data_IF_807827109078
#
_entry.id   IF_807827109078
#
_cell.length_a   1.000
_cell.length_b   1.000
_cell.length_c   1.000
_cell.angle_alpha   90.00
_cell.angle_beta   90.00
_cell.angle_gamma   90.00
#
_symmetry.space_group_name_H-M   'P 1'
#
loop_
_entity.id
_entity.type
_entity.pdbx_description
1 polymer ?
#
# COMPACT_ATOMS: atom_id res chain seq x y z
N UNK A 1 -5.06 -65.91 -41.49
CA UNK A 1 -3.45 -65.60 -40.87
C UNK A 1 -3.11 -64.96 -39.73
N UNK A 2 -3.53 -65.50 -39.00
CA UNK A 2 -2.77 -64.53 -37.26
C UNK A 2 -1.87 -63.32 -37.50
N UNK A 3 -1.81 -61.90 -36.97
CA UNK A 3 -1.14 -61.82 -36.00
C UNK A 3 -1.36 -60.60 -35.52
N UNK A 4 -2.17 -60.18 -34.64
CA UNK A 4 -1.62 -60.05 -32.67
C UNK A 4 -0.89 -58.37 -32.57
N UNK A 5 -1.26 -57.70 -32.36
CA UNK A 5 -1.21 -56.81 -31.05
C UNK A 5 0.37 -56.13 -31.07
N UNK A 6 0.21 -54.88 -31.32
CA UNK A 6 0.63 -53.83 -30.39
C UNK A 6 1.08 -52.86 -30.34
N UNK A 7 0.37 -51.69 -29.01
CA UNK A 7 0.40 -50.58 -28.66
C UNK A 7 -0.36 -49.72 -29.47
N UNK A 8 -1.51 -48.80 -28.52
CA UNK A 8 -1.23 -47.37 -28.21
C UNK A 8 -2.17 -47.05 -27.62
N UNK A 9 -1.96 -47.32 -25.86
CA UNK A 9 -1.95 -47.24 -25.14
C UNK A 9 -1.29 -46.10 -24.06
N UNK A 10 -1.44 -44.84 -24.23
CA UNK A 10 -0.92 -44.22 -23.61
C UNK A 10 -0.71 -42.56 -24.17
N UNK A 11 -1.70 -41.85 -23.97
CA UNK A 11 -1.90 -40.64 -24.08
C UNK A 11 -2.55 -39.95 -23.03
N UNK A 12 -2.71 -40.22 -21.97
CA UNK A 12 -3.22 -39.77 -20.74
C UNK A 12 -2.42 -39.05 -19.86
N UNK A 13 -2.02 -37.61 -20.08
CA UNK A 13 -0.33 -37.71 -19.26
C UNK A 13 0.45 -36.29 -19.70
N UNK A 14 -0.14 -35.42 -18.19
CA UNK A 14 0.81 -34.24 -18.01
C UNK A 14 -0.16 -32.88 -18.72
N UNK A 15 -1.23 -32.65 -17.95
CA UNK A 15 -1.46 -30.95 -18.37
C UNK A 15 -2.03 -30.73 -16.74
N UNK A 16 -0.90 -30.84 -15.74
CA UNK A 16 -1.55 -30.12 -14.00
C UNK A 16 -0.34 -30.33 -13.89
N UNK A 17 0.56 -29.18 -14.22
CA UNK A 17 1.86 -28.82 -13.70
C UNK A 17 2.31 -27.29 -13.41
N UNK A 18 1.66 -26.28 -14.01
CA UNK A 18 1.94 -24.50 -14.04
C UNK A 18 1.29 -24.22 -12.92
N UNK A 19 0.56 -24.95 -11.63
CA UNK A 19 -0.49 -24.35 -10.88
C UNK A 19 0.52 -23.95 -9.36
N UNK A 20 1.72 -23.99 -9.61
CA UNK A 20 2.46 -24.65 -8.19
C UNK A 20 3.27 -23.67 -8.31
N UNK A 21 3.33 -22.04 -9.11
CA UNK A 21 4.02 -21.16 -8.57
C UNK A 21 4.02 -19.87 -7.49
N UNK A 22 3.21 -20.60 -6.37
CA UNK A 22 3.40 -19.84 -5.23
C UNK A 22 3.93 -18.64 -4.77
N UNK A 23 2.83 -17.57 -5.21
CA UNK A 23 2.81 -16.21 -5.58
C UNK A 23 3.44 -15.38 -3.81
N UNK A 24 4.77 -16.30 -3.93
CA UNK A 24 6.05 -14.94 -3.45
C UNK A 24 6.93 -14.14 -3.91
N UNK A 25 6.56 -12.99 -4.72
CA UNK A 25 7.51 -12.84 -5.43
C UNK A 25 8.72 -12.41 -4.62
N UNK A 26 9.45 -12.83 -5.25
CA UNK A 26 11.10 -12.75 -5.08
C UNK A 26 11.75 -11.32 -5.10
N UNK A 27 12.57 -10.84 -4.74
CA UNK A 27 13.02 -9.52 -5.29
C UNK A 27 13.43 -9.61 -6.38
N UNK A 28 13.30 -8.31 -7.11
CA UNK A 28 13.56 -8.47 -8.53
C UNK A 28 14.38 -7.59 -8.87
N UNK A 29 15.13 -7.85 -10.09
CA UNK A 29 16.16 -6.79 -10.65
C UNK A 29 15.93 -5.19 -10.61
N UNK A 30 16.60 -4.62 -10.29
CA UNK A 30 16.07 -3.11 -9.82
C UNK A 30 15.83 -2.54 -11.60
N UNK A 31 16.96 -3.10 -12.40
CA UNK A 31 17.06 -2.72 -13.64
C UNK A 31 15.59 -2.56 -14.37
N UNK A 32 14.79 -3.83 -14.18
CA UNK A 32 13.57 -4.65 -14.30
C UNK A 32 12.76 -3.39 -14.09
N UNK A 33 12.50 -3.53 -12.60
CA UNK A 33 11.32 -2.54 -12.09
C UNK A 33 11.50 -0.79 -12.58
N UNK A 34 12.58 -0.35 -12.54
CA UNK A 34 12.64 1.03 -13.15
C UNK A 34 12.51 1.02 -14.63
N UNK A 35 12.69 -0.10 -15.21
CA UNK A 35 12.81 0.08 -16.82
C UNK A 35 11.29 0.08 -17.20
N UNK A 36 10.34 -0.17 -16.63
CA UNK A 36 8.84 -0.10 -16.93
C UNK A 36 8.07 -0.32 -15.73
N UNK A 37 7.85 0.62 -14.65
CA UNK A 37 7.28 0.92 -13.66
C UNK A 37 5.99 0.66 -12.98
N UNK A 38 5.44 1.12 -14.72
CA UNK A 38 3.74 0.46 -14.61
C UNK A 38 3.28 -0.79 -14.97
N UNK A 39 4.55 -1.36 -15.91
CA UNK A 39 4.08 -2.59 -16.30
C UNK A 39 4.54 -3.80 -15.06
N UNK A 40 5.22 -3.39 -14.09
CA UNK A 40 5.76 -3.79 -12.81
C UNK A 40 4.78 -4.15 -11.66
N UNK A 41 4.11 -2.94 -11.73
CA UNK A 41 3.59 -2.58 -11.07
C UNK A 41 1.99 -3.33 -11.02
N UNK A 42 1.58 -3.27 -12.68
CA UNK A 42 0.29 -3.99 -12.91
C UNK A 42 0.59 -5.41 -12.97
N UNK A 43 1.93 -6.28 -12.64
CA UNK A 43 2.01 -7.54 -13.04
C UNK A 43 2.53 -8.18 -11.48
N UNK A 44 2.88 -6.82 -10.29
CA UNK A 44 3.41 -7.38 -9.13
C UNK A 44 2.63 -7.30 -7.75
N UNK A 45 1.60 -6.35 -8.15
CA UNK A 45 0.87 -5.56 -7.51
C UNK A 45 -0.76 -5.71 -7.62
N UNK A 46 -0.93 -6.62 -7.69
CA UNK A 46 -2.21 -7.37 -7.49
C UNK A 46 -3.47 -7.99 -6.87
N UNK A 47 -4.50 -8.44 -6.65
CA UNK A 47 -5.08 -8.81 -5.22
C UNK A 47 -4.22 -10.68 -5.40
N UNK A 48 -3.91 -10.94 -6.45
CA UNK A 48 -3.91 -12.12 -7.09
C UNK A 48 -1.99 -12.91 -6.19
N UNK A 49 -1.56 -11.16 -6.10
CA UNK A 49 0.11 -11.17 -5.38
C UNK A 49 -0.26 -11.37 -3.98
N UNK A 50 -1.64 -11.43 -3.19
CA UNK A 50 -2.24 -11.54 -1.57
C UNK A 50 -2.60 -12.49 -0.87
N UNK A 51 -2.58 -13.04 -0.21
CA UNK A 51 -3.41 -14.22 0.61
C UNK A 51 -4.78 -14.07 0.24
N UNK A 52 -5.58 -15.28 0.09
CA UNK A 52 -6.99 -15.13 -0.42
C UNK A 52 -7.72 -14.65 0.87
N UNK A 53 -7.87 -14.84 2.37
CA UNK A 53 -8.15 -15.23 3.00
C UNK A 53 -7.93 -13.50 4.00
N UNK A 54 -6.97 -13.52 4.03
CA UNK A 54 -7.59 -11.43 4.20
C UNK A 54 -7.94 -10.77 3.37
N UNK A 55 -8.16 -11.26 2.03
CA UNK A 55 -8.08 -10.48 0.83
C UNK A 55 -9.99 -10.26 0.84
N UNK A 56 -10.12 -11.30 1.22
CA UNK A 56 -11.68 -11.63 1.37
C UNK A 56 -12.58 -10.62 2.82
N UNK A 57 -11.44 -10.72 3.50
CA UNK A 57 -12.14 -9.68 4.96
C UNK A 57 -12.04 -8.28 4.66
N UNK A 58 -10.81 -8.17 3.72
CA UNK A 58 -10.82 -6.74 3.05
C UNK A 58 -12.03 -6.18 2.38
N UNK A 59 -12.31 -6.93 1.41
CA UNK A 59 -13.49 -6.58 1.11
C UNK A 59 -14.76 -6.90 1.41
N UNK A 60 -14.82 -7.53 2.21
CA UNK A 60 -16.23 -7.44 3.52
C UNK A 60 -16.26 -5.96 4.12
N UNK A 61 -15.12 -5.17 4.05
CA UNK A 61 -15.21 -3.81 4.84
C UNK A 61 -15.66 -3.03 4.21
N UNK A 62 -15.73 -3.50 2.53
CA UNK A 62 -15.92 -2.32 1.61
C UNK A 62 -15.09 -1.03 2.16
N UNK A 63 -14.98 -0.33 0.69
CA UNK A 63 -14.44 1.32 0.61
C UNK A 63 -15.68 2.32 -0.01
N UNK A 64 -16.52 2.48 1.29
CA UNK A 64 -17.18 3.65 0.56
C UNK A 64 -16.24 5.02 -0.22
N UNK A 65 -15.96 4.90 -1.32
CA UNK A 65 -15.53 6.35 -2.34
C UNK A 65 -15.77 5.93 -3.57
N UNK A 66 -16.17 6.83 -4.30
CA UNK A 66 -15.95 6.48 -5.84
C UNK A 66 -14.82 6.33 -6.39
N UNK A 67 -14.41 4.96 -6.84
CA UNK A 67 -13.29 5.16 -7.72
C UNK A 67 -13.19 5.28 -9.48
N UNK A 68 -14.16 6.27 -9.65
CA UNK A 68 -14.46 6.02 -10.88
C UNK A 68 -13.33 7.22 -11.68
N UNK A 69 -12.30 7.14 -10.79
CA UNK A 69 -10.84 7.74 -11.90
C UNK A 69 -9.66 6.54 -12.47
N UNK A 70 -8.94 7.16 -13.12
CA UNK A 70 -7.96 6.18 -13.18
C UNK A 70 -6.67 6.20 -12.79
N UNK A 71 -6.14 7.75 -11.92
CA UNK A 71 -5.18 7.76 -11.41
C UNK A 71 -5.42 9.20 -10.79
N UNK A 72 -5.02 9.41 -9.34
CA UNK A 72 -4.93 10.33 -9.13
C UNK A 72 -2.98 10.25 -8.17
N UNK A 73 -2.75 11.61 -8.84
CA UNK A 73 -1.07 12.02 -8.40
C UNK A 73 -1.20 13.08 -7.46
N UNK A 74 -0.29 13.21 -5.94
CA UNK A 74 0.30 14.32 -5.58
C UNK A 74 1.50 14.65 -5.36
N UNK A 75 1.97 15.46 -5.54
CA UNK A 75 3.15 16.27 -5.63
C UNK A 75 3.35 16.75 -4.06
N UNK A 76 4.34 16.20 -3.38
CA UNK A 76 4.30 16.31 -1.72
C UNK A 76 5.76 17.14 -1.78
N UNK A 77 5.89 18.16 -0.82
CA UNK A 77 6.99 18.71 -0.04
C UNK A 77 7.18 17.99 1.52
N UNK A 78 8.40 16.59 1.50
CA UNK A 78 8.38 15.83 2.87
C UNK A 78 9.99 16.30 3.52
N UNK A 79 9.02 16.99 4.95
CA UNK A 79 10.06 17.38 5.56
C UNK A 79 10.16 15.96 6.47
N UNK A 80 11.73 15.71 6.81
CA UNK A 80 12.03 14.51 7.71
C UNK A 80 12.87 15.04 8.59
N UNK A 81 13.02 14.24 10.27
CA UNK A 81 14.10 14.04 10.97
C UNK A 81 14.21 13.18 11.23
N UNK A 82 15.45 12.72 11.15
CA UNK A 82 15.95 11.07 11.89
C UNK A 82 16.43 11.62 13.31
N UNK A 83 16.51 10.72 13.99
CA UNK A 83 17.00 11.15 15.32
C UNK A 83 18.59 11.14 15.91
N UNK A 84 18.62 12.36 16.34
CA UNK A 84 19.75 12.86 16.43
C UNK A 84 20.32 14.09 15.48
N UNK A 85 19.34 14.27 14.49
CA UNK A 85 19.75 15.43 13.13
C UNK A 85 19.27 16.52 13.87
N UNK A 86 20.31 17.68 13.62
CA UNK A 86 20.11 19.21 14.03
C UNK A 86 18.72 19.80 12.87
N UNK A 87 18.73 19.16 12.08
CA UNK A 87 18.23 19.61 10.56
C UNK A 87 16.70 18.98 10.11
N UNK A 88 16.37 19.62 9.54
CA UNK A 88 15.12 18.84 8.24
C UNK A 88 15.76 18.45 7.50
N UNK A 89 15.72 17.24 6.62
CA UNK A 89 15.56 17.19 5.47
C UNK A 89 14.46 17.34 4.79
N UNK A 90 14.58 17.82 3.45
CA UNK A 90 13.85 18.29 2.71
C UNK A 90 13.59 16.95 1.46
N UNK A 91 12.57 16.70 0.83
CA UNK A 91 12.59 15.77 -0.33
C UNK A 91 11.27 16.41 -0.87
N UNK A 92 11.12 15.80 -2.29
CA UNK A 92 9.88 16.27 -3.25
C UNK A 92 9.23 15.00 -3.79
N UNK A 93 8.77 13.82 -2.86
CA UNK A 93 8.25 12.64 -3.45
C UNK A 93 6.88 12.92 -4.32
N UNK A 94 6.49 12.33 -5.40
CA UNK A 94 5.35 11.89 -5.78
C UNK A 94 4.93 10.85 -5.75
N UNK A 95 3.39 10.55 -5.39
CA UNK A 95 3.06 9.58 -5.15
C UNK A 95 1.65 9.60 -5.43
N UNK A 96 1.44 8.35 -6.45
CA UNK A 96 0.52 8.44 -7.27
C UNK A 96 -0.27 6.90 -6.99
N UNK A 97 -1.61 6.97 -7.33
CA UNK A 97 -2.99 6.08 -6.58
C UNK A 97 -3.60 5.21 -8.19
N UNK A 98 -3.61 4.15 -8.01
CA UNK A 98 -4.72 3.45 -8.85
C UNK A 98 -5.54 2.58 -8.61
N UNK A 99 -6.89 2.91 -8.62
CA UNK A 99 -7.79 1.94 -8.01
C UNK A 99 -7.82 0.56 -8.49
N UNK A 100 -7.68 -0.54 -8.08
CA UNK A 100 -8.28 -1.83 -8.06
C UNK A 100 -9.88 -2.47 -7.82
N UNK A 101 -10.66 -1.23 -7.50
CA UNK A 101 -11.94 -1.60 -6.58
C UNK A 101 -12.25 -1.49 -5.14
N UNK A 102 -13.08 -1.99 -4.77
CA UNK A 102 -12.91 -2.32 -3.36
C UNK A 102 -12.30 -1.45 -2.26
N UNK A 103 -11.90 -0.42 -2.67
CA UNK A 103 -10.90 0.25 -1.68
C UNK A 103 -8.91 -0.14 -1.81
N UNK A 104 -9.07 -1.38 -2.17
CA UNK A 104 -7.49 -1.51 -3.09
C UNK A 104 -6.85 -0.44 -4.10
N UNK A 105 -5.70 -0.31 -3.55
CA UNK A 105 -5.03 0.75 -4.47
C UNK A 105 -3.39 0.10 -4.87
N UNK A 106 -3.30 0.35 -6.17
CA UNK A 106 -1.64 0.35 -6.40
C UNK A 106 -1.31 1.90 -6.49
N UNK A 107 -0.04 1.28 -5.95
CA UNK A 107 0.47 2.89 -5.71
C UNK A 107 2.17 3.19 -6.11
N UNK A 108 2.63 3.52 -6.85
CA UNK A 108 3.97 4.35 -7.00
C UNK A 108 4.45 5.97 -5.82
N UNK A 109 5.04 5.61 -5.36
CA UNK A 109 5.80 6.22 -4.80
C UNK A 109 7.83 6.82 -5.41
N UNK A 110 7.36 7.81 -6.42
CA UNK A 110 8.97 8.17 -6.91
C UNK A 110 9.53 9.76 -6.11
N UNK A 111 10.84 9.35 -5.50
CA UNK A 111 11.75 10.47 -5.31
C UNK A 111 12.72 10.62 -5.86
N UNK A 112 13.16 12.01 -6.44
CA UNK A 112 13.90 12.60 -7.42
C UNK A 112 14.80 13.70 -6.95
N UNK A 113 16.31 13.57 -7.34
CA UNK A 113 16.65 14.49 -6.96
C UNK A 113 17.64 15.01 -7.82
N UNK A 114 17.82 16.22 -8.50
CA UNK A 114 18.32 16.97 -9.54
C UNK A 114 18.29 16.43 -10.93
N UNK A 115 16.44 15.66 -11.34
CA UNK A 115 16.56 15.28 -12.17
C UNK A 115 16.77 13.51 -12.11
N UNK A 116 17.21 13.00 -11.23
CA UNK A 116 17.80 11.54 -11.15
C UNK A 116 16.60 10.51 -10.20
N UNK A 117 16.97 9.52 -10.89
CA UNK A 117 15.41 8.58 -9.61
C UNK A 117 16.68 8.32 -8.20
N UNK A 118 16.10 8.43 -7.34
CA UNK A 118 16.59 8.26 -6.23
C UNK A 118 16.09 6.91 -5.51
N UNK A 119 14.65 7.09 -5.23
CA UNK A 119 13.93 5.97 -4.84
C UNK A 119 12.68 5.95 -5.51
N UNK A 120 12.31 4.21 -5.97
CA UNK A 120 11.09 4.63 -6.58
C UNK A 120 10.43 3.28 -5.25
N UNK A 121 9.23 3.70 -4.72
CA UNK A 121 8.60 2.76 -4.05
C UNK A 121 7.58 2.02 -4.94
N UNK A 122 7.37 0.63 -4.69
CA UNK A 122 5.89 -0.17 -5.30
C UNK A 122 5.20 -0.60 -4.37
N UNK A 123 3.69 -0.09 -3.96
CA UNK A 123 2.94 -0.49 -3.23
C UNK A 123 1.73 -1.20 -3.29
N UNK A 124 0.95 -1.83 -2.67
CA UNK A 124 -0.20 -2.42 -2.75
C UNK A 124 -0.77 -2.22 -1.48
N UNK A 125 -1.97 -1.28 -1.29
CA UNK A 125 -2.35 -0.63 -0.21
C UNK A 125 -3.91 -1.18 -0.55
N UNK A 126 -4.98 -0.95 0.87
CA UNK A 126 -5.97 -1.01 1.30
C UNK A 126 -6.81 0.80 1.64
N UNK A 127 -7.69 1.37 1.37
CA UNK A 127 -7.59 3.06 1.95
C UNK A 127 -6.78 3.89 1.39
N UNK A 128 -5.69 3.56 0.66
CA UNK A 128 -4.31 4.09 0.46
C UNK A 128 -2.85 3.97 1.43
N UNK A 129 -3.94 4.20 2.74
CA UNK A 129 -2.87 3.85 3.86
C UNK A 129 -2.53 2.72 4.42
N UNK A 130 -3.32 1.49 4.30
CA UNK A 130 -3.01 -0.11 4.99
C UNK A 130 -1.77 -0.45 3.81
N UNK A 131 -0.29 -0.23 4.11
CA UNK A 131 0.40 -0.99 2.78
C UNK A 131 0.22 -2.75 3.43
N UNK A 132 -0.28 -3.22 2.16
CA UNK A 132 -0.56 -4.23 2.16
C UNK A 132 0.80 -5.21 1.79
N UNK A 133 1.91 -4.69 0.82
CA UNK A 133 2.81 -5.23 -0.28
C UNK A 133 3.50 -4.01 -0.30
N UNK A 134 4.73 -3.68 0.09
CA UNK A 134 5.71 -2.65 -0.41
C UNK A 134 7.47 -2.81 -0.83
N UNK A 135 7.82 -2.72 -1.60
CA UNK A 135 9.16 -2.68 -2.85
C UNK A 135 9.42 -1.42 -2.89
N UNK A 136 10.82 -1.76 -2.16
CA UNK A 136 12.05 0.15 -2.78
C UNK A 136 12.61 -0.53 -3.96
N UNK A 137 13.12 0.26 -5.23
CA UNK A 137 14.15 0.03 -6.18
C UNK A 137 14.54 1.33 -6.50
N UNK A 138 15.70 1.37 -5.47
CA UNK A 138 17.12 2.28 -5.82
C UNK A 138 17.87 2.22 -6.29
N UNK A 139 18.21 2.76 -7.53
CA UNK A 139 19.05 2.58 -8.86
C UNK A 139 20.81 2.02 -8.19
N UNK A 140 20.99 2.41 -6.56
CA UNK A 140 22.15 2.12 -6.54
C UNK A 140 22.19 0.49 -6.01
N UNK A 141 21.03 -0.27 -5.83
CA UNK A 141 20.68 -1.42 -5.46
C UNK A 141 20.78 -2.36 -6.75
N UNK A 142 21.17 -3.63 -6.57
CA UNK A 142 20.93 -5.05 -7.64
C UNK A 142 19.88 -5.41 -7.72
N UNK A 143 19.11 -5.55 -6.70
CA UNK A 143 17.90 -5.95 -6.30
C UNK A 143 17.19 -4.90 -5.38
N UNK A 144 15.82 -5.04 -6.07
CA UNK A 144 14.68 -4.71 -4.99
C UNK A 144 14.73 -5.23 -3.48
N UNK A 145 14.13 -4.11 -2.55
CA UNK A 145 14.12 -4.39 -1.24
C UNK A 145 12.29 -4.41 -0.84
N UNK A 146 12.30 -5.61 -0.24
CA UNK A 146 10.74 -5.82 0.26
C UNK A 146 11.05 -5.36 1.59
N UNK A 147 10.20 -4.36 2.00
CA UNK A 147 10.19 -3.78 3.21
C UNK A 147 8.67 -4.40 3.81
N UNK A 148 7.91 -5.25 3.64
CA UNK A 148 6.84 -5.88 4.28
C UNK A 148 5.65 -6.43 3.81
N UNK A 149 5.13 -7.20 4.11
CA UNK A 149 3.68 -7.49 3.37
C UNK A 149 2.73 -8.24 4.87
N UNK A 150 1.38 -7.57 4.45
CA UNK A 150 0.40 -8.04 5.75
C UNK A 150 0.18 -9.72 5.12
N UNK A 151 0.02 -10.16 6.17
CA UNK A 151 -0.43 -11.40 6.33
C UNK A 151 -1.42 -12.02 6.45
N UNK A 152 -2.19 -11.24 7.55
CA UNK A 152 -3.41 -11.69 7.91
C UNK A 152 -3.86 -10.09 8.65
N UNK A 153 -5.26 -9.99 8.75
CA UNK A 153 -6.12 -9.04 8.89
C UNK A 153 -7.38 -9.26 9.91
N UNK A 154 -7.36 -8.67 11.12
CA UNK A 154 -9.03 -9.11 11.88
C UNK A 154 -10.11 -8.74 11.27
N UNK A 155 -11.01 -8.78 11.40
CA UNK A 155 -12.15 -7.83 10.59
C UNK A 155 -12.32 -6.78 11.74
N UNK A 156 -12.62 -5.44 10.64
CA UNK A 156 -13.29 -4.34 11.44
C UNK A 156 -14.03 -4.34 10.52
N UNK A 157 -15.11 -2.53 10.71
CA UNK A 157 -16.03 -2.05 10.15
C UNK A 157 -15.23 -0.56 9.64
N UNK A 158 -15.33 0.35 8.29
CA UNK A 158 -14.80 1.63 7.96
C UNK A 158 -16.74 2.03 6.67
N UNK A 159 -16.72 2.91 8.31
CA UNK A 159 -17.92 3.24 7.45
C UNK A 159 -17.85 5.11 7.44
N UNK A 160 -16.94 5.49 6.70
CA UNK A 160 -16.62 6.97 6.61
C UNK A 160 -18.37 7.84 7.24
N UNK A 161 -19.10 7.57 6.55
CA UNK A 161 -20.13 8.77 6.82
C UNK A 161 -20.86 8.91 8.81
N UNK A 162 -20.03 7.39 9.19
CA UNK A 162 -20.46 7.86 10.78
C UNK A 162 -18.92 8.11 11.44
N UNK A 163 -17.48 8.49 11.14
CA UNK A 163 -16.78 8.94 11.21
C UNK A 163 -16.46 10.58 11.12
N UNK A 164 -17.75 11.57 10.61
CA UNK A 164 -17.70 13.02 10.50
C UNK A 164 -17.17 13.05 12.13
N UNK A 165 -18.11 12.83 12.98
CA UNK A 165 -18.16 13.32 14.57
C UNK A 165 -16.59 12.84 15.34
N UNK A 166 -16.14 14.64 15.90
CA UNK A 166 -14.84 14.71 16.81
C UNK A 166 -15.05 13.19 17.31
N UNK A 167 -13.83 12.69 17.60
CA UNK A 167 -14.07 11.21 18.83
C UNK A 167 -14.04 10.38 18.10
N UNK A 168 -15.36 9.68 16.77
CA UNK A 168 -15.09 8.72 16.25
C UNK A 168 -14.00 7.77 16.11
N UNK A 169 -13.78 6.62 16.14
CA UNK A 169 -12.73 5.51 16.23
C UNK A 169 -12.83 4.61 14.81
N UNK A 170 -11.52 4.64 14.18
CA UNK A 170 -11.27 3.52 13.32
C UNK A 170 -9.92 2.62 14.11
N UNK A 171 -10.18 0.94 13.94
CA UNK A 171 -9.16 -0.01 14.46
C UNK A 171 -9.18 -0.56 13.96
N UNK A 172 -7.80 -0.93 13.47
CA UNK A 172 -7.67 -2.23 12.48
C UNK A 172 -6.59 -3.19 13.00
N UNK A 173 -6.37 -4.34 13.41
CA UNK A 173 -5.54 -5.26 13.78
C UNK A 173 -4.80 -5.96 12.78
N UNK A 174 -3.58 -6.09 12.24
CA UNK A 174 -3.07 -6.44 11.14
C UNK A 174 -1.66 -7.06 11.36
N UNK A 175 -1.08 -8.33 10.64
CA UNK A 175 -0.61 -8.92 10.92
C UNK A 175 1.10 -8.58 9.77
N UNK A 176 2.31 -8.84 10.10
CA UNK A 176 3.01 -8.45 9.27
C UNK A 176 4.19 -9.37 9.26
N UNK A 177 4.85 -9.71 7.95
CA UNK A 177 6.20 -10.69 8.33
C UNK A 177 6.74 -10.88 6.99
N UNK A 178 7.39 -11.48 6.63
CA UNK A 178 8.99 -11.28 5.75
C UNK A 178 7.33 -12.24 4.32
N UNK A 179 7.67 -12.28 3.33
CA UNK A 179 7.10 -12.59 2.32
C UNK A 179 6.79 -14.50 2.16
N UNK A 180 7.88 -14.78 2.36
CA UNK A 180 8.20 -16.02 2.48
C UNK A 180 7.51 -16.73 3.72
N UNK A 181 7.66 -16.18 4.65
CA UNK A 181 6.91 -16.12 6.03
C UNK A 181 5.61 -16.81 6.36
N UNK A 182 5.31 -17.89 6.72
CA UNK A 182 4.41 -19.02 6.90
C UNK A 182 3.29 -18.89 8.68
N UNK A 183 4.10 -18.60 9.34
CA UNK A 183 3.84 -18.80 10.77
C UNK A 183 4.58 -17.54 11.13
N UNK A 184 4.18 -17.13 12.69
CA UNK A 184 4.71 -16.45 13.52
C UNK A 184 5.18 -15.14 13.14
N UNK A 185 4.05 -14.59 12.40
CA UNK A 185 3.55 -13.42 12.31
C UNK A 185 4.01 -11.71 13.11
N UNK A 186 4.30 -10.49 13.36
CA UNK A 186 3.94 -9.63 14.27
C UNK A 186 2.79 -9.31 13.89
N UNK A 187 1.73 -8.90 15.07
CA UNK A 187 0.45 -8.28 15.32
C UNK A 187 1.16 -6.64 15.25
N UNK A 188 0.25 -5.98 14.63
CA UNK A 188 0.18 -4.61 14.72
C UNK A 188 -1.48 -3.81 14.82
N UNK A 189 -1.45 -2.76 15.82
CA UNK A 189 -2.38 -2.10 15.72
C UNK A 189 -2.58 -0.71 15.31
N UNK A 190 -3.30 0.02 14.11
CA UNK A 190 -3.63 0.99 14.37
C UNK A 190 -5.18 1.76 15.17
N UNK A 191 -5.07 2.49 15.70
CA UNK A 191 -6.00 2.94 16.27
C UNK A 191 -6.09 4.65 15.81
N UNK A 192 -7.35 4.86 15.18
CA UNK A 192 -7.26 6.05 14.72
C UNK A 192 -8.29 7.07 14.90
N UNK A 193 -8.31 8.10 15.93
CA UNK A 193 -9.53 9.13 16.48
C UNK A 193 -9.68 10.34 15.55
N UNK A 194 -10.93 10.38 14.83
CA UNK A 194 -11.72 11.52 14.34
C UNK A 194 -11.09 12.88 14.62
N UNK A 195 -10.50 13.71 14.37
CA UNK A 195 -10.53 15.04 14.95
C UNK A 195 -11.78 16.05 14.27
N UNK A 196 -11.57 15.91 12.93
CA UNK A 196 -12.80 16.53 12.37
C UNK A 196 -12.93 16.35 10.84
N UNK A 197 -14.19 16.68 10.33
CA UNK A 197 -14.32 16.62 8.65
C UNK A 197 -14.96 18.28 8.35
N UNK A 198 -14.43 18.01 6.85
CA UNK A 198 -14.39 19.70 6.69
C UNK A 198 -14.23 19.38 5.26
N UNK A 199 -13.77 20.08 4.42
CA UNK A 199 -13.61 20.43 2.79
C UNK A 199 -11.98 19.65 2.70
N UNK A 200 -11.80 18.82 1.53
CA UNK A 200 -10.57 18.43 0.73
C UNK A 200 -9.78 19.64 0.31
N UNK A 201 -10.75 20.70 -0.45
CA UNK A 201 -9.63 21.80 -0.60
C UNK A 201 -8.79 22.59 0.25
N UNK A 202 -9.59 22.23 1.95
CA UNK A 202 -8.10 22.53 3.12
C UNK A 202 -6.56 22.39 2.51
N UNK A 203 -6.60 21.16 2.10
CA UNK A 203 -5.54 20.38 2.16
C UNK A 203 -4.58 21.04 0.85
N UNK A 204 -5.44 21.24 -0.11
CA UNK A 204 -5.06 21.87 -1.58
C UNK A 204 -6.26 22.53 -2.71
N UNK A 205 -5.91 23.33 -3.45
CA UNK A 205 -7.09 23.81 -3.35
C UNK A 205 -7.74 22.74 -4.91
N UNK A 206 -7.21 21.95 -5.61
CA UNK A 206 -7.44 21.30 -6.65
C UNK A 206 -8.51 19.92 -6.59
N UNK A 207 -8.03 19.35 -4.83
CA UNK A 207 -8.87 18.59 -4.29
C UNK A 207 -10.32 18.62 -3.65
N UNK A 208 -10.81 17.68 -4.64
CA UNK A 208 -12.37 18.32 -4.77
C UNK A 208 -12.95 17.47 -3.36
N UNK A 209 -14.22 17.63 -2.88
CA UNK A 209 -14.99 16.67 -2.01
C UNK A 209 -14.87 17.14 -0.43
N UNK A 210 -15.18 15.86 0.14
CA UNK A 210 -14.85 15.59 1.83
C UNK A 210 -13.60 15.26 2.20
N UNK A 211 -12.92 15.87 3.51
CA UNK A 211 -12.21 15.46 3.60
C UNK A 211 -12.39 14.99 5.64
N UNK A 212 -11.75 13.80 5.62
CA UNK A 212 -12.04 13.62 7.48
C UNK A 212 -10.48 13.45 7.99
N UNK A 213 -9.99 14.05 8.93
CA UNK A 213 -8.80 14.80 9.32
C UNK A 213 -9.41 13.17 11.03
N UNK A 214 -7.78 12.52 11.07
CA UNK A 214 -7.96 11.87 12.00
C UNK A 214 -6.08 11.89 12.64
N UNK A 215 -6.29 11.39 14.43
CA UNK A 215 -5.26 11.08 14.58
C UNK A 215 -5.00 9.91 15.49
N UNK A 216 -3.89 9.27 14.54
CA UNK A 216 -3.58 7.59 14.68
C UNK A 216 -2.43 7.33 15.56
N UNK A 217 -2.85 6.38 16.13
CA UNK A 217 -1.21 5.84 17.13
C UNK A 217 -1.01 4.45 16.58
N UNK A 218 -0.20 3.87 16.42
CA UNK A 218 0.53 2.59 16.05
C UNK A 218 1.35 2.02 17.17
N UNK A 219 0.53 0.77 17.17
CA UNK A 219 1.41 -0.48 18.26
C UNK A 219 1.75 -1.43 17.44
N UNK A 220 2.87 -1.91 17.43
CA UNK A 220 3.21 -3.19 17.21
C UNK A 220 3.35 -4.39 18.70
N UNK A 221 3.33 -5.42 18.44
CA UNK A 221 3.39 -6.70 19.77
C UNK A 221 4.92 -6.44 20.23
N UNK A 222 5.86 -5.77 19.57
CA UNK A 222 7.43 -5.44 19.90
C UNK A 222 7.65 -4.12 20.77
N UNK A 223 6.59 -3.31 21.18
CA UNK A 223 6.59 -2.45 22.04
C UNK A 223 6.78 -1.15 21.22
N UNK A 224 7.21 -1.10 19.86
CA UNK A 224 7.80 -0.41 19.04
C UNK A 224 5.95 1.02 19.11
N UNK A 225 6.27 2.17 19.35
CA UNK A 225 5.03 3.34 19.01
C UNK A 225 4.94 4.05 18.30
N UNK A 226 4.12 4.43 17.48
CA UNK A 226 3.80 5.35 16.38
C UNK A 226 2.85 6.28 16.85
N UNK A 227 3.09 7.97 16.31
CA UNK A 227 2.09 8.06 16.21
C UNK A 227 1.93 9.36 15.04
N UNK A 228 0.93 9.63 14.36
CA UNK A 228 0.86 10.72 12.88
C UNK A 228 -0.99 10.76 12.94
N UNK A 229 -1.07 11.84 11.68
CA UNK A 229 -1.93 12.50 11.05
C UNK A 229 -2.29 11.96 9.99
N UNK A 230 -3.95 11.75 10.10
CA UNK A 230 -3.91 11.04 8.47
C UNK A 230 -4.97 12.32 7.89
N UNK A 231 -5.42 12.05 6.98
CA UNK A 231 -6.88 12.56 5.85
C UNK A 231 -7.15 11.45 5.40
N UNK A 232 -8.45 11.20 5.30
CA UNK A 232 -9.67 10.50 4.27
C UNK A 232 -10.45 11.58 3.25
N UNK A 233 -9.96 11.32 2.14
CA UNK A 233 -10.13 12.13 1.45
C UNK A 233 -11.57 11.02 0.36
N UNK A 234 -12.60 11.60 0.86
CA UNK A 234 -14.23 10.57 0.46
C UNK A 234 -14.63 10.85 -0.81
N UNK A 235 -13.96 11.46 -1.38
CA UNK A 235 -14.25 11.48 -3.05
C UNK A 235 -13.74 10.43 -3.61
N UNK A 236 -12.36 10.32 -3.28
CA UNK A 236 -11.24 9.73 -4.10
C UNK A 236 -11.30 8.05 -3.28
N UNK A 237 -11.54 7.89 -2.06
CA UNK A 237 -11.28 6.51 -1.18
C UNK A 237 -10.24 6.45 -0.92
N UNK A 238 -9.13 7.67 -1.05
CA UNK A 238 -7.72 7.54 -0.37
C UNK A 238 -7.63 8.16 1.14
N UNK A 239 -7.41 7.37 1.99
CA UNK A 239 -6.63 7.72 3.48
C UNK A 239 -4.81 8.52 2.95
N UNK A 240 -4.30 9.15 3.05
CA UNK A 240 -3.15 9.89 3.33
C UNK A 240 -2.66 9.92 4.86
N UNK A 241 -1.25 9.98 4.98
CA UNK A 241 -1.13 10.24 5.65
C UNK A 241 -0.38 11.37 6.08
N UNK A 242 -0.12 12.54 7.03
CA UNK A 242 -0.04 14.34 6.85
C UNK A 242 1.23 14.33 7.52
N UNK A 243 1.28 13.53 9.03
CA UNK A 243 2.36 13.11 9.72
C UNK A 243 2.38 12.09 10.34
N UNK A 244 3.79 11.97 10.56
CA UNK A 244 4.36 10.92 11.31
C UNK A 244 5.51 11.16 12.23
N UNK A 245 5.60 10.24 13.29
CA UNK A 245 6.60 9.99 14.16
C UNK A 245 6.69 8.66 14.56
N UNK A 246 7.84 8.08 14.83
CA UNK A 246 8.22 6.96 15.69
C UNK A 246 9.67 7.19 16.95
N UNK A 247 10.01 6.11 17.21
CA UNK A 247 11.71 6.51 18.08
C UNK A 247 12.65 6.60 17.59
N UNK A 248 12.44 6.84 16.21
CA UNK A 248 13.79 6.84 15.00
C UNK A 248 13.39 7.86 14.17
N UNK A 249 12.35 8.49 14.14
CA UNK A 249 12.33 9.70 12.81
C UNK A 249 10.76 10.28 13.02
N UNK A 250 10.87 11.47 12.77
CA UNK A 250 9.75 12.42 12.35
C UNK A 250 9.54 12.75 11.01
N UNK A 251 8.00 12.73 10.29
CA UNK A 251 8.26 13.56 9.23
C UNK A 251 6.61 13.78 8.99
N UNK A 252 6.58 15.25 7.96
CA UNK A 252 5.54 15.56 7.39
C UNK A 252 5.31 15.71 6.09
N UNK A 253 3.89 16.13 5.60
CA UNK A 253 3.51 15.66 4.23
C UNK A 253 2.63 17.04 3.97
N UNK A 254 3.34 17.78 3.12
CA UNK A 254 2.49 18.67 2.49
C UNK A 254 2.23 18.98 0.95
N UNK A 255 0.92 18.85 0.44
CA UNK A 255 0.34 18.48 -0.85
C UNK A 255 0.98 20.06 -1.91
N UNK A 256 1.46 19.93 -2.66
CA UNK A 256 2.26 20.95 -3.15
C UNK A 256 1.46 21.11 -4.93
N UNK A 257 0.84 19.99 -4.79
CA UNK A 257 -0.16 19.78 -6.59
C UNK A 257 -1.05 18.60 -6.61
N UNK A 258 -1.85 18.50 -7.28
CA UNK A 258 -2.74 17.74 -7.10
C UNK A 258 -3.27 17.29 -8.66
N UNK A 259 -3.04 16.12 -9.16
CA UNK A 259 -3.76 16.07 -10.62
C UNK A 259 -4.85 14.80 -10.34
N UNK A 260 -5.93 14.39 -11.40
CA UNK A 260 -7.00 13.67 -11.27
C UNK A 260 -7.25 13.42 -12.73
N UNK A 261 -6.83 11.85 -12.82
CA UNK A 261 -6.97 11.51 -14.74
C UNK A 261 -7.64 10.43 -14.39
#
# INVERSE_FOLDING_TARGET
MDKSSNSLMKWLGATALLALTGCGTMPTEVKEANANPDAFLAKNYTLQALRPGYVDTLKSVGAPGPTNFKEITFKLEYRHRALGAATDAVTTPQLSYRPLGNGFFQQIRTLENNGFLVNRSFILSFLGVLTLKKENASPQSKMTVLDGAVKDIKPFKFEPAKLTEPGSKLVVDFATGFPMQEFNFRWNKMACTTVKAGSAAELHPKIKGQAIWFDCEGTSEVGAPSKGSSVYLSQYGVMMQTKFADSRYSGTEVITDFTEQ
#
